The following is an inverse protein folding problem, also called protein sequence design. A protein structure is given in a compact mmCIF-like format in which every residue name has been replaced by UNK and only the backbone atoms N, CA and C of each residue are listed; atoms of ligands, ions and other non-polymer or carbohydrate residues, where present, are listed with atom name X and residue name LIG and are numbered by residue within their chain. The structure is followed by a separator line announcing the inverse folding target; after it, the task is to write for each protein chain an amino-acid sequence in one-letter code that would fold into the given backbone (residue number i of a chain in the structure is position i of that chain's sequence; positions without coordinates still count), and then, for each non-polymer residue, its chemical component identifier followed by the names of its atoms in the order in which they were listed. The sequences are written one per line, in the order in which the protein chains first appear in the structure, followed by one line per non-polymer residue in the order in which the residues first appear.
data_IF_773796882666
#
_entry.id   IF_773796882666
#
_cell.length_a   1.000
_cell.length_b   1.000
_cell.length_c   1.000
_cell.angle_alpha   90.00
_cell.angle_beta   90.00
_cell.angle_gamma   90.00
#
_symmetry.space_group_name_H-M   'P 1'
#
loop_
_entity.id
_entity.type
_entity.pdbx_description
1 polymer ?
#
# COMPACT_ATOMS: atom_id res chain seq x y z
N UNK A 1 25.80 -51.87 -29.99
CA UNK A 1 24.50 -50.78 -29.97
C UNK A 1 25.07 -50.42 -28.31
N UNK A 2 25.57 -49.40 -28.31
CA UNK A 2 26.31 -48.79 -26.73
C UNK A 2 26.08 -49.17 -25.13
N UNK A 3 26.69 -49.66 -24.89
CA UNK A 3 27.60 -48.40 -23.76
C UNK A 3 26.92 -47.79 -23.00
N UNK A 4 27.49 -47.79 -21.51
CA UNK A 4 28.10 -48.39 -20.70
C UNK A 4 28.02 -47.85 -19.09
N UNK A 5 28.41 -48.67 -18.21
CA UNK A 5 29.49 -48.23 -16.63
C UNK A 5 28.64 -47.17 -15.72
N UNK A 6 28.99 -47.51 -14.72
CA UNK A 6 28.99 -47.29 -13.04
C UNK A 6 28.40 -46.53 -12.47
N UNK A 7 28.84 -47.03 -11.05
CA UNK A 7 28.65 -46.21 -9.58
C UNK A 7 27.42 -45.92 -9.32
N UNK A 8 26.84 -46.87 -7.99
CA UNK A 8 27.99 -47.12 -6.67
C UNK A 8 28.56 -45.83 -5.97
N UNK A 9 28.53 -45.24 -4.92
CA UNK A 9 28.89 -46.50 -3.38
C UNK A 9 27.98 -45.82 -2.42
N UNK A 10 27.66 -46.01 -1.75
CA UNK A 10 27.54 -46.78 -0.35
C UNK A 10 28.00 -46.31 1.13
N UNK A 11 27.22 -46.86 1.95
CA UNK A 11 28.15 -47.12 3.46
C UNK A 11 28.32 -45.46 4.10
N UNK A 12 28.13 -45.32 5.57
CA UNK A 12 28.26 -45.91 7.11
C UNK A 12 27.48 -45.80 8.00
N UNK A 13 26.91 -46.13 9.34
CA UNK A 13 26.17 -46.69 10.44
C UNK A 13 27.17 -46.66 11.60
N UNK A 14 27.77 -45.60 12.02
CA UNK A 14 27.91 -45.46 13.51
C UNK A 14 27.77 -44.35 13.83
N UNK A 15 27.69 -43.93 15.13
CA UNK A 15 27.81 -42.75 16.50
C UNK A 15 26.61 -42.16 16.55
N UNK A 16 26.32 -42.10 17.57
CA UNK A 16 25.23 -41.15 18.43
C UNK A 16 25.93 -40.09 18.34
N UNK A 17 24.36 -38.86 18.14
CA UNK A 17 24.63 -37.81 18.75
C UNK A 17 23.20 -37.02 18.46
N UNK A 18 22.20 -36.80 18.84
CA UNK A 18 20.92 -36.61 18.35
C UNK A 18 20.59 -35.34 18.02
N UNK A 19 20.04 -35.54 16.85
CA UNK A 19 19.29 -34.32 16.18
C UNK A 19 17.88 -34.44 15.65
N UNK A 20 16.71 -34.17 16.47
CA UNK A 20 15.50 -34.20 16.13
C UNK A 20 15.57 -33.18 15.20
N UNK A 21 15.57 -33.68 13.95
CA UNK A 21 15.38 -32.87 12.67
C UNK A 21 13.60 -32.68 12.97
N UNK A 22 12.62 -31.33 13.63
CA UNK A 22 11.69 -31.15 13.10
C UNK A 22 10.97 -30.87 11.71
N UNK A 23 10.68 -32.19 11.23
CA UNK A 23 9.99 -32.00 10.14
C UNK A 23 8.48 -30.71 9.86
N UNK A 24 9.07 -29.97 9.72
CA UNK A 24 8.04 -28.70 9.65
C UNK A 24 7.05 -29.30 8.92
N UNK A 25 6.12 -29.89 9.19
CA UNK A 25 4.98 -30.31 8.43
C UNK A 25 4.11 -29.21 7.88
N UNK A 26 4.75 -28.99 6.63
CA UNK A 26 3.85 -27.74 5.92
C UNK A 26 2.39 -28.32 5.80
N UNK A 27 1.63 -27.63 7.03
CA UNK A 27 0.09 -27.78 7.25
C UNK A 27 -0.39 -27.14 5.82
N UNK A 28 -1.35 -28.31 5.20
CA UNK A 28 -2.28 -27.66 3.84
C UNK A 28 -3.51 -27.42 3.83
N UNK A 29 -3.20 -26.13 4.03
CA UNK A 29 -4.06 -25.24 4.47
C UNK A 29 -5.40 -25.60 3.39
N UNK A 30 -6.45 -25.67 4.02
CA UNK A 30 -7.62 -25.86 3.47
C UNK A 30 -8.33 -24.77 3.13
N UNK A 31 -8.58 -24.72 1.50
CA UNK A 31 -9.77 -23.55 0.98
C UNK A 31 -10.54 -23.13 1.86
N UNK A 32 -11.42 -24.00 2.29
CA UNK A 32 -12.48 -23.62 3.44
C UNK A 32 -12.01 -22.84 4.91
N UNK A 33 -10.57 -23.09 4.87
CA UNK A 33 -9.93 -22.30 6.36
C UNK A 33 -9.39 -20.98 5.47
N UNK A 34 -9.19 -21.21 4.26
CA UNK A 34 -8.79 -19.59 3.29
C UNK A 34 -10.39 -18.81 3.05
N UNK A 35 -11.12 -19.32 3.06
CA UNK A 35 -12.41 -18.67 2.76
C UNK A 35 -13.16 -17.83 4.20
N UNK A 36 -13.23 -19.00 5.22
CA UNK A 36 -13.42 -18.35 6.78
C UNK A 36 -12.99 -17.36 6.89
N UNK A 37 -11.50 -17.20 6.67
CA UNK A 37 -10.34 -16.05 7.10
C UNK A 37 -10.89 -14.65 6.60
N UNK A 38 -11.30 -14.59 5.47
CA UNK A 38 -11.63 -13.81 4.14
C UNK A 38 -12.96 -13.24 4.61
N UNK A 39 -14.54 -14.27 5.12
CA UNK A 39 -15.26 -13.72 5.50
C UNK A 39 -15.58 -13.29 6.62
N UNK A 40 -14.90 -13.17 7.88
CA UNK A 40 -14.33 -12.17 9.06
C UNK A 40 -13.93 -10.91 8.47
N UNK A 41 -15.43 -10.02 8.47
CA UNK A 41 -15.03 -8.54 7.95
C UNK A 41 -15.06 -7.91 6.57
N UNK A 42 -15.05 -8.39 5.57
CA UNK A 42 -14.46 -8.49 4.33
C UNK A 42 -14.10 -6.88 3.26
N UNK A 43 -14.82 -6.30 4.07
CA UNK A 43 -15.17 -4.83 4.15
C UNK A 43 -13.45 -4.19 4.47
N UNK A 44 -12.72 -4.89 5.68
CA UNK A 44 -11.86 -3.91 5.65
C UNK A 44 -10.93 -4.60 4.98
N UNK A 45 -10.73 -5.33 4.22
CA UNK A 45 -10.28 -5.92 3.63
C UNK A 45 -10.29 -5.17 2.59
N UNK A 46 -10.84 -4.23 1.94
CA UNK A 46 -11.03 -2.99 0.72
C UNK A 46 -10.10 -1.76 1.12
N UNK A 47 -9.28 -1.38 2.38
CA UNK A 47 -9.16 0.11 2.65
C UNK A 47 -8.01 -0.06 1.57
N UNK A 48 -7.08 -0.90 1.79
CA UNK A 48 -5.63 -0.40 0.96
C UNK A 48 -6.13 -0.09 -0.16
N UNK A 49 -7.09 -0.88 -0.58
CA UNK A 49 -7.60 -0.69 -2.11
C UNK A 49 -7.98 0.51 -2.73
N UNK A 50 -8.61 1.63 -1.29
CA UNK A 50 -8.98 2.69 -2.04
C UNK A 50 -7.15 3.78 -1.57
N UNK A 51 -6.27 3.33 -0.93
CA UNK A 51 -4.84 3.77 -1.43
C UNK A 51 -4.81 3.63 -2.55
N UNK A 52 -4.63 2.57 -3.50
CA UNK A 52 -4.49 1.93 -4.65
C UNK A 52 -5.20 2.82 -5.89
N UNK A 53 -6.71 2.68 -5.55
CA UNK A 53 -7.34 3.76 -6.66
C UNK A 53 -6.86 5.00 -6.22
N UNK A 54 -6.42 5.31 -5.61
CA UNK A 54 -5.65 7.22 -5.14
C UNK A 54 -4.23 7.29 -6.11
N UNK A 55 -3.76 6.11 -6.08
CA UNK A 55 -2.01 6.29 -6.35
C UNK A 55 -2.44 5.40 -8.26
N UNK A 56 -3.16 4.82 -8.38
CA UNK A 56 -3.59 4.89 -10.14
C UNK A 56 -4.01 5.86 -10.61
N UNK A 57 -5.36 6.67 -9.94
CA UNK A 57 -5.74 7.88 -10.49
C UNK A 57 -4.21 9.25 -10.65
N UNK A 58 -3.95 9.34 -9.49
CA UNK A 58 -2.78 10.50 -9.04
C UNK A 58 -1.47 9.97 -10.18
N UNK A 59 -0.94 9.10 -9.49
CA UNK A 59 0.37 8.37 -10.17
C UNK A 59 0.48 8.00 -11.53
N UNK A 60 -0.51 7.33 -11.83
CA UNK A 60 -0.49 6.67 -13.50
C UNK A 60 -1.40 7.33 -14.53
N UNK A 61 -2.39 8.13 -13.53
CA UNK A 61 -3.38 9.02 -14.58
C UNK A 61 -3.34 10.20 -14.71
N UNK A 62 -2.42 10.67 -14.15
CA UNK A 62 -1.50 12.23 -13.76
C UNK A 62 -2.51 13.25 -15.05
N UNK A 63 -2.45 12.45 -16.16
CA UNK A 63 -2.98 13.69 -16.84
C UNK A 63 -4.68 14.00 -16.66
N UNK A 64 -5.56 13.39 -16.23
CA UNK A 64 -6.91 13.57 -15.41
C UNK A 64 -6.99 14.63 -14.76
N UNK A 65 -5.85 14.73 -14.02
CA UNK A 65 -5.93 16.00 -13.09
C UNK A 65 -6.03 17.35 -13.96
N UNK A 66 -5.45 17.35 -14.95
CA UNK A 66 -5.35 18.75 -15.75
C UNK A 66 -6.81 18.89 -16.88
N UNK A 67 -7.98 19.96 -16.25
CA UNK A 67 -9.17 20.67 -17.13
C UNK A 67 -8.61 21.01 -18.95
N UNK A 68 -7.64 21.57 -18.43
CA UNK A 68 -7.24 22.78 -19.87
C UNK A 68 -6.66 21.72 -20.63
N UNK A 69 -6.10 21.92 -22.04
CA UNK A 69 -5.57 21.37 -23.00
C UNK A 69 -4.66 21.59 -23.35
N UNK A 70 -4.18 22.90 -22.44
CA UNK A 70 -2.62 23.78 -22.66
C UNK A 70 -1.99 23.31 -21.26
N UNK A 71 -1.64 22.07 -20.27
CA UNK A 71 -1.11 22.60 -19.42
C UNK A 71 0.06 23.19 -18.85
N UNK A 72 0.03 24.06 -18.18
CA UNK A 72 1.07 25.25 -17.55
C UNK A 72 2.56 23.96 -17.42
N UNK A 73 2.41 23.14 -16.78
CA UNK A 73 3.78 21.95 -16.74
C UNK A 73 3.62 21.15 -17.70
N UNK A 74 4.73 20.72 -18.17
CA UNK A 74 4.64 19.26 -18.63
C UNK A 74 4.69 17.90 -17.80
N UNK A 75 3.45 17.24 -18.04
CA UNK A 75 3.06 16.24 -17.14
C UNK A 75 4.29 15.57 -17.24
N UNK A 76 5.22 15.20 -17.63
CA UNK A 76 6.38 13.72 -17.10
C UNK A 76 7.49 14.74 -16.06
N UNK A 77 7.07 16.24 -15.67
CA UNK A 77 7.82 17.11 -14.81
C UNK A 77 7.03 16.49 -13.44
N UNK A 78 6.04 16.73 -13.89
CA UNK A 78 4.74 16.65 -11.93
C UNK A 78 4.75 15.10 -12.04
N UNK A 79 5.27 13.85 -12.82
CA UNK A 79 5.52 12.53 -12.60
C UNK A 79 6.80 12.32 -11.75
N UNK A 80 7.76 13.13 -12.63
CA UNK A 80 8.53 12.68 -11.89
C UNK A 80 9.04 13.69 -10.78
N UNK A 81 8.41 14.82 -10.45
CA UNK A 81 8.38 15.29 -8.90
C UNK A 81 7.74 14.63 -7.90
N UNK A 82 6.69 14.43 -8.34
CA UNK A 82 5.95 13.22 -7.51
C UNK A 82 6.87 11.48 -7.00
N UNK A 83 7.53 11.11 -8.17
CA UNK A 83 8.37 9.75 -7.73
C UNK A 83 9.22 10.34 -6.96
N UNK A 84 9.89 11.87 -6.94
CA UNK A 84 10.87 11.89 -6.49
C UNK A 84 11.04 11.71 -4.82
N UNK A 85 9.73 12.89 -4.57
CA UNK A 85 9.30 13.26 -2.94
C UNK A 85 8.53 11.74 -2.66
N UNK A 86 8.17 10.94 -3.00
CA UNK A 86 7.35 9.38 -2.25
C UNK A 86 9.04 8.83 -2.27
N UNK A 87 10.06 8.84 -3.25
CA UNK A 87 10.87 7.96 -3.09
C UNK A 87 11.97 8.44 -1.41
N UNK A 88 11.77 10.36 -1.64
CA UNK A 88 12.18 10.88 -0.65
C UNK A 88 11.89 10.29 0.37
N UNK A 89 10.52 10.48 0.59
CA UNK A 89 9.23 10.53 1.83
C UNK A 89 9.55 9.21 2.66
N UNK A 90 10.41 8.54 1.57
CA UNK A 90 9.93 6.53 1.93
C UNK A 90 11.42 6.96 2.69
N UNK A 91 12.85 7.47 2.22
CA UNK A 91 13.90 7.33 2.50
C UNK A 91 13.95 7.98 4.42
N UNK A 92 13.62 8.95 4.23
CA UNK A 92 13.46 10.23 5.70
C UNK A 92 12.90 9.36 6.68
N UNK A 93 11.34 8.28 5.97
CA UNK A 93 10.55 7.40 6.86
C UNK A 93 12.01 6.24 7.48
N UNK A 94 12.15 5.47 6.43
CA UNK A 94 13.02 4.63 7.18
C UNK A 94 13.96 5.08 7.99
N UNK A 95 14.51 6.23 7.88
CA UNK A 95 15.74 6.79 8.80
C UNK A 95 14.83 7.19 10.30
N UNK A 96 13.51 7.80 10.36
CA UNK A 96 12.32 8.19 11.14
C UNK A 96 11.95 6.74 11.82
N UNK A 97 11.64 5.85 11.46
CA UNK A 97 10.98 4.31 12.09
C UNK A 97 12.28 4.16 13.02
N UNK A 98 13.42 4.03 12.50
CA UNK A 98 14.69 3.70 13.27
C UNK A 98 14.54 4.72 14.86
N UNK A 99 14.70 5.80 14.50
CA UNK A 99 15.18 7.08 15.84
C UNK A 99 13.68 7.54 16.21
N UNK A 100 12.82 7.15 16.20
CA UNK A 100 11.12 7.76 16.66
C UNK A 100 10.39 7.08 16.84
N UNK A 101 10.29 5.82 17.10
CA UNK A 101 9.20 4.81 16.79
C UNK A 101 8.05 5.61 16.19
N UNK A 102 8.18 6.30 15.13
CA UNK A 102 6.60 7.04 14.54
C UNK A 102 5.16 5.90 14.41
N UNK A 103 5.89 4.56 14.06
CA UNK A 103 4.75 3.36 14.05
C UNK A 103 4.21 3.43 15.05
N UNK A 104 4.24 3.56 16.69
CA UNK A 104 3.93 3.28 17.80
C UNK A 104 3.02 4.46 18.04
N UNK A 105 3.09 5.68 17.29
CA UNK A 105 2.09 6.78 17.53
C UNK A 105 0.68 6.48 17.09
N UNK A 106 0.63 5.42 16.36
CA UNK A 106 -1.06 4.72 16.35
C UNK A 106 -1.89 5.52 15.48
N UNK A 107 -2.76 6.25 16.33
CA UNK A 107 -3.08 6.88 14.99
C UNK A 107 -3.50 7.91 14.45
N UNK A 108 -2.85 8.46 15.18
CA UNK A 108 -2.41 9.82 15.22
C UNK A 108 -1.62 10.42 13.56
N UNK A 109 -0.39 9.52 13.28
CA UNK A 109 -0.37 9.36 12.22
C UNK A 109 -0.30 9.14 11.30
N UNK A 110 -1.43 8.05 11.36
CA UNK A 110 -2.35 7.72 9.98
C UNK A 110 -3.42 8.94 9.17
N UNK A 111 -4.00 9.72 10.92
CA UNK A 111 -4.46 10.73 10.04
C UNK A 111 -3.88 12.12 10.03
N UNK A 112 -2.77 12.40 10.28
CA UNK A 112 -2.04 12.99 9.25
C UNK A 112 -1.48 13.03 8.22
N UNK A 113 -1.66 11.48 8.09
CA UNK A 113 -0.75 11.23 6.67
C UNK A 113 -1.82 11.26 6.12
N UNK A 114 -3.06 11.17 5.95
CA UNK A 114 -4.04 11.14 5.07
C UNK A 114 -4.44 12.62 4.68
N UNK A 115 -4.48 13.22 5.90
CA UNK A 115 -4.81 14.58 6.03
C UNK A 115 -4.10 15.78 5.41
N UNK A 116 -2.47 14.83 5.29
CA UNK A 116 -1.23 15.75 4.15
C UNK A 116 -1.53 15.16 2.69
N UNK A 117 -1.39 13.64 2.60
CA UNK A 117 -1.86 13.49 1.65
C UNK A 117 -2.97 13.75 0.34
N UNK A 118 -4.34 14.14 1.48
CA UNK A 118 -5.41 14.98 0.71
C UNK A 118 -5.28 16.40 0.62
N UNK A 119 -4.82 17.27 1.51
CA UNK A 119 -4.45 18.58 1.52
C UNK A 119 -3.49 19.03 0.26
N UNK A 120 -2.55 18.17 -0.17
CA UNK A 120 -1.85 18.04 -0.45
C UNK A 120 -1.94 18.23 -2.39
N UNK A 121 -3.27 16.84 -2.15
CA UNK A 121 -3.82 16.49 -3.45
C UNK A 121 -4.44 17.94 -4.11
N UNK A 122 -5.35 18.65 -3.28
CA UNK A 122 -6.35 19.68 -3.29
C UNK A 122 -5.33 21.01 -3.83
N UNK A 123 -3.66 21.10 -3.02
CA UNK A 123 -3.09 21.72 -3.46
C UNK A 123 -2.38 21.41 -5.26
N UNK A 124 -2.34 20.05 -5.09
CA UNK A 124 -2.00 19.31 -6.79
C UNK A 124 -2.72 20.05 -7.51
N UNK A 125 -3.93 19.74 -7.08
CA UNK A 125 -5.05 20.44 -8.55
C UNK A 125 -4.96 21.88 -8.81
N UNK A 126 -5.17 23.02 -7.65
CA UNK A 126 -4.92 23.91 -7.13
C UNK A 126 -3.72 24.59 -8.82
N UNK A 127 -2.73 23.96 -8.18
CA UNK A 127 -1.04 24.24 -9.25
C UNK A 127 -1.11 24.07 -10.69
N UNK A 128 -2.37 22.76 -10.79
CA UNK A 128 -2.62 22.50 -12.46
C UNK A 128 -3.11 23.05 -13.01
N UNK A 129 -4.47 23.69 -12.52
CA UNK A 129 -5.09 24.33 -13.58
C UNK A 129 -5.82 25.52 -12.77
N UNK A 130 -5.13 26.21 -11.84
CA UNK A 130 -5.85 27.44 -11.32
C UNK A 130 -4.58 28.43 -10.99
N UNK A 131 -3.35 27.74 -10.43
CA UNK A 131 -2.19 29.16 -10.40
C UNK A 131 -1.44 28.38 -11.31
N UNK A 132 -0.20 28.87 -11.88
CA UNK A 132 0.96 28.91 -12.46
C UNK A 132 1.90 28.96 -11.18
N UNK A 133 2.67 28.36 -10.35
CA UNK A 133 2.90 28.36 -9.32
C UNK A 133 3.99 26.71 -9.16
N UNK A 134 5.45 26.90 -9.84
CA UNK A 134 6.71 25.70 -9.32
C UNK A 134 6.51 26.09 -7.49
N UNK A 135 6.30 26.24 -7.19
CA UNK A 135 6.57 26.05 -5.40
C UNK A 135 5.49 25.62 -5.18
N UNK A 136 4.51 26.10 -5.32
CA UNK A 136 2.91 25.68 -4.96
C UNK A 136 3.26 24.00 -5.29
N UNK A 137 3.09 23.90 -6.56
CA UNK A 137 2.93 21.98 -7.43
C UNK A 137 4.34 21.24 -6.96
N UNK A 138 5.92 22.29 -6.37
CA UNK A 138 6.58 21.19 -5.25
C UNK A 138 6.25 21.22 -4.09
N UNK A 139 5.68 21.59 -3.91
CA UNK A 139 4.93 21.59 -2.19
C UNK A 139 3.80 20.36 -2.17
N UNK A 140 3.31 20.76 -3.39
CA UNK A 140 2.02 20.14 -3.57
C UNK A 140 2.41 18.28 -3.48
N UNK A 141 2.85 18.22 -4.67
CA UNK A 141 3.83 17.06 -4.76
C UNK A 141 4.79 16.77 -3.05
N UNK A 142 5.40 17.25 -2.24
CA UNK A 142 6.13 16.97 -1.98
C UNK A 142 4.91 16.74 -0.69
N UNK A 143 3.57 17.42 0.01
CA UNK A 143 2.81 16.90 1.16
C UNK A 143 2.13 15.62 0.65
N UNK A 144 1.81 15.45 -0.65
CA UNK A 144 1.15 14.36 -1.29
C UNK A 144 2.46 12.88 -0.97
N UNK A 145 3.20 13.26 -1.27
CA UNK A 145 4.71 11.66 -1.59
C UNK A 145 4.78 11.85 0.05
N UNK A 146 5.47 12.69 1.12
CA UNK A 146 4.93 12.27 2.56
C UNK A 146 4.01 11.55 3.37
N UNK A 147 3.10 12.01 2.88
CA UNK A 147 1.78 11.52 3.67
C UNK A 147 0.98 10.34 2.64
N UNK A 148 1.79 9.56 1.42
CA UNK A 148 1.53 9.03 0.72
C UNK A 148 2.68 7.63 1.19
N UNK A 149 3.76 8.09 1.50
CA UNK A 149 4.93 7.47 2.04
C UNK A 149 4.48 6.63 3.62
N UNK A 150 4.13 7.27 4.52
CA UNK A 150 3.81 7.67 6.03
C UNK A 150 2.49 6.15 6.02
N UNK A 151 1.21 6.43 4.94
CA UNK A 151 0.51 5.53 4.90
C UNK A 151 1.02 4.24 4.31
N UNK A 152 1.59 4.26 3.16
CA UNK A 152 2.16 2.63 2.73
C UNK A 152 2.70 2.69 3.89
N UNK A 153 3.56 2.49 4.67
CA UNK A 153 4.54 2.38 5.28
C UNK A 153 3.27 1.43 6.78
N UNK A 154 2.44 2.32 7.50
CA UNK A 154 1.09 1.97 8.06
C UNK A 154 0.62 1.00 7.87
N UNK A 155 0.01 0.71 6.57
CA UNK A 155 -0.47 -0.44 5.93
C UNK A 155 0.46 -1.61 6.00
N UNK A 156 1.44 -1.45 5.42
CA UNK A 156 2.84 -2.19 5.24
C UNK A 156 3.19 -3.10 6.82
N UNK A 157 3.55 -1.89 8.34
CA UNK A 157 3.26 -2.31 9.51
C UNK A 157 1.61 -3.50 9.57
N UNK A 158 0.88 -3.24 9.89
CA UNK A 158 -0.58 -3.56 9.82
C UNK A 158 -0.61 -5.17 9.13
N UNK A 159 0.14 -5.64 7.92
CA UNK A 159 0.05 -6.63 6.92
C UNK A 159 1.55 -7.42 7.62
N UNK A 160 2.48 -6.97 7.82
CA UNK A 160 3.48 -7.36 8.90
C UNK A 160 2.80 -8.86 10.15
N UNK A 161 1.38 -8.02 10.44
CA UNK A 161 1.28 -8.46 11.79
C UNK A 161 -0.40 -9.33 11.19
N UNK A 162 -0.26 -10.17 10.07
CA UNK A 162 -1.63 -10.75 9.40
C UNK A 162 -1.16 -11.66 9.37
N UNK A 163 -2.54 -13.22 9.18
CA UNK A 163 -1.14 -14.32 8.48
C UNK A 163 -1.62 -14.53 7.31
N UNK A 164 -0.59 -15.23 6.41
CA UNK A 164 -0.24 -14.88 4.93
C UNK A 164 -1.34 -14.92 4.35
N UNK A 165 -2.08 -16.06 4.57
CA UNK A 165 -3.87 -16.14 3.71
C UNK A 165 -4.60 -15.16 3.64
N UNK A 166 -4.43 -14.11 5.24
CA UNK A 166 -5.18 -12.97 5.23
C UNK A 166 -4.44 -11.87 3.91
N UNK A 167 -3.26 -11.93 4.62
CA UNK A 167 -2.56 -11.23 3.65
C UNK A 167 -2.76 -11.01 1.84
N UNK A 168 -2.99 -12.31 1.59
CA UNK A 168 -3.16 -12.40 0.16
C UNK A 168 -4.31 -12.58 -0.08
N UNK A 169 -5.07 -12.65 0.71
CA UNK A 169 -6.68 -11.77 0.52
C UNK A 169 -6.41 -10.56 0.39
N UNK A 170 -6.24 -9.75 1.35
CA UNK A 170 -6.33 -8.17 1.47
C UNK A 170 -5.28 -7.92 -0.02
N UNK A 171 -4.74 -8.33 -0.29
CA UNK A 171 -4.24 -7.11 -1.51
C UNK A 171 -4.60 -8.32 -2.55
N UNK A 172 -5.18 -9.13 -3.04
CA UNK A 172 -5.85 -9.57 -4.24
C UNK A 172 -7.22 -8.85 -4.09
N UNK A 173 -7.94 -8.69 -3.05
CA UNK A 173 -9.50 -8.33 -2.98
C UNK A 173 -8.96 -6.57 -3.41
N UNK A 174 -8.13 -5.78 -2.62
CA UNK A 174 -7.96 -4.89 -2.83
C UNK A 174 -7.23 -3.98 -4.05
N UNK A 175 -6.78 -5.10 -5.30
CA UNK A 175 -6.60 -4.84 -6.17
C UNK A 175 -7.34 -5.00 -7.29
N UNK A 176 -8.62 -5.69 -7.02
CA UNK A 176 -9.79 -6.15 -7.98
C UNK A 176 -10.40 -4.67 -7.49
N UNK A 177 -10.37 -4.35 -6.47
CA UNK A 177 -11.43 -3.22 -5.92
C UNK A 177 -10.82 -2.05 -6.49
N UNK A 178 -9.55 -1.80 -6.71
CA UNK A 178 -9.09 -0.75 -7.04
C UNK A 178 -8.93 -0.08 -8.34
N UNK A 179 -8.88 -2.05 -9.13
CA UNK A 179 -9.50 -1.59 -10.49
C UNK A 179 -10.13 -0.55 -11.02
N UNK A 180 -11.61 -1.88 -10.00
CA UNK A 180 -13.04 -1.59 -10.72
C UNK A 180 -13.19 0.10 -9.95
N UNK A 181 -12.88 0.89 -9.37
CA UNK A 181 -13.13 2.17 -8.20
C UNK A 181 -12.48 2.98 -9.24
N UNK A 182 -11.13 2.97 -9.86
CA UNK A 182 -10.63 3.95 -10.75
C UNK A 182 -11.32 3.58 -12.18
N UNK A 183 -11.74 2.62 -13.02
CA UNK A 183 -12.39 2.79 -13.61
C UNK A 183 -13.60 3.20 -13.70
N UNK A 184 -14.06 3.15 -12.95
CA UNK A 184 -16.01 4.27 -12.58
C UNK A 184 -15.17 5.08 -12.14
N UNK A 185 -14.21 5.92 -11.32
CA UNK A 185 -13.64 7.29 -11.29
C UNK A 185 -13.22 8.15 -12.68
N UNK A 186 -12.71 7.39 -13.56
CA UNK A 186 -12.66 7.78 -14.60
C UNK A 186 -14.00 8.05 -15.37
N UNK A 187 -15.02 7.89 -15.12
CA UNK A 187 -15.88 7.93 -16.22
C UNK A 187 -17.14 9.45 -15.20
N UNK A 188 -16.46 9.84 -14.25
CA UNK A 188 -17.38 10.77 -13.66
C UNK A 188 -16.96 12.68 -13.89
N UNK A 189 -17.88 13.33 -13.69
CA UNK A 189 -17.13 14.77 -14.15
C UNK A 189 -16.12 15.16 -13.56
N UNK A 190 -15.50 16.03 -13.90
CA UNK A 190 -14.27 16.67 -13.36
C UNK A 190 -14.22 17.12 -11.60
N UNK A 191 -15.56 17.46 -11.40
CA UNK A 191 -15.50 18.14 -10.81
C UNK A 191 -16.08 16.92 -9.16
N UNK A 192 -16.75 16.05 -9.62
CA UNK A 192 -17.51 14.92 -8.93
C UNK A 192 -15.63 13.66 -8.83
N UNK A 193 -14.64 13.89 -9.67
CA UNK A 193 -13.33 13.18 -10.05
C UNK A 193 -12.10 13.72 -9.08
N UNK A 194 -12.30 14.94 -8.59
CA UNK A 194 -11.59 15.47 -8.21
C UNK A 194 -12.21 15.63 -6.32
N UNK A 195 -13.16 15.58 -6.02
CA UNK A 195 -13.53 15.39 -4.74
C UNK A 195 -13.49 13.88 -4.18
N UNK A 196 -13.68 12.76 -5.22
CA UNK A 196 -13.54 11.05 -4.84
C UNK A 196 -11.97 10.85 -4.79
N UNK A 197 -11.15 11.44 -5.39
CA UNK A 197 -9.70 11.16 -5.12
C UNK A 197 -9.28 12.22 -4.31
N UNK A 198 -9.97 13.01 -3.30
CA UNK A 198 -9.17 13.62 -2.50
C UNK A 198 -9.86 12.83 -1.37
N UNK A 199 -10.79 12.51 -1.06
CA UNK A 199 -11.42 11.64 -0.33
C UNK A 199 -10.66 10.19 -0.09
N UNK A 200 -10.64 9.70 -0.88
CA UNK A 200 -9.59 8.17 -0.83
C UNK A 200 -8.69 8.04 -0.37
N UNK A 201 -7.39 9.02 0.49
CA UNK A 201 -7.01 8.29 1.14
C UNK A 201 -7.08 8.78 2.68
N UNK A 202 -8.33 9.33 2.80
CA UNK A 202 -9.08 9.65 3.86
C UNK A 202 -9.77 8.09 4.20
N UNK A 203 -10.86 8.00 3.24
CA UNK A 203 -11.14 6.41 3.50
C UNK A 203 -10.27 5.34 3.79
N UNK A 204 -9.18 5.60 3.24
CA UNK A 204 -7.90 4.48 3.62
C UNK A 204 -7.67 4.52 4.75
N UNK A 205 -7.36 5.87 5.53
CA UNK A 205 -6.66 5.79 6.63
C UNK A 205 -7.68 5.25 7.95
N UNK A 206 -9.02 6.00 7.67
CA UNK A 206 -10.42 5.62 8.38
C UNK A 206 -10.52 3.88 8.55
N UNK A 207 -10.19 3.20 7.42
CA UNK A 207 -10.43 1.65 7.59
C UNK A 207 -9.18 1.26 8.19
N UNK A 208 -7.93 1.62 8.05
CA UNK A 208 -6.82 1.88 8.79
C UNK A 208 -6.88 1.84 10.27
N UNK A 209 -7.33 3.01 10.55
CA UNK A 209 -7.37 3.05 12.07
C UNK A 209 -8.24 2.39 13.03
N UNK A 210 -9.41 1.31 11.75
CA UNK A 210 -10.52 0.16 12.32
C UNK A 210 -9.82 -0.97 12.52
N UNK A 211 -8.54 -1.17 10.95
CA UNK A 211 -8.17 -2.34 11.24
C UNK A 211 -6.94 -2.40 12.47
N UNK A 212 -6.58 -1.22 13.11
CA UNK A 212 -5.73 -1.55 14.26
C UNK A 212 -6.43 -1.84 15.20
N UNK A 213 -7.34 -0.55 15.45
CA UNK A 213 -8.22 -1.24 16.88
C UNK A 213 -8.61 -2.46 17.32
N UNK A 214 -9.26 -2.88 15.95
CA UNK A 214 -9.54 -4.51 15.96
C UNK A 214 -8.35 -5.38 16.49
N UNK A 215 -7.43 -4.60 16.17
CA UNK A 215 -5.80 -6.05 16.34
C UNK A 215 -5.69 -5.88 17.98
N UNK A 216 -5.78 -4.64 18.45
CA UNK A 216 -5.73 -4.77 19.98
C UNK A 216 -6.61 -4.93 20.62
N UNK A 217 -7.60 -5.30 20.52
CA UNK A 217 -9.18 -5.75 20.99
C UNK A 217 -9.14 -7.53 20.88
N UNK A 218 -8.31 -8.08 19.88
CA UNK A 218 -8.29 -9.20 20.18
C UNK A 218 -6.58 -9.45 20.98
N UNK A 219 -5.95 -8.98 21.44
CA UNK A 219 -4.87 -9.57 22.20
C UNK A 219 -5.24 -9.34 24.02
N UNK A 220 -7.23 -9.13 24.50
CA UNK A 220 -7.10 -9.87 25.85
C UNK A 220 -7.32 -11.40 25.96
N UNK A 221 -6.10 -12.11 26.43
CA UNK A 221 -6.30 -12.92 26.84
C UNK A 221 -8.04 -13.81 27.52
#
# INVERSE_FOLDING_TARGET
MADAKNNQVAYDKSIGGGVLMTQKQVKTTTLSEILDSWRYKPWLMLGIGFYFAFSLSVVVNCPQLIIDKDPSYSILFVRVAFSATVSLGLIVMMFLIHRFDVLNSGKWVIAFSASSTSLGTVLLILALNFVDSIELMITATSLVGLGNAVLLLSWGALFQKLSINRLAGHVTFSCLFAAVASAIIHILPWPAYFTVIVCLPIASAVILIFCTDEQCLGTTP
#
